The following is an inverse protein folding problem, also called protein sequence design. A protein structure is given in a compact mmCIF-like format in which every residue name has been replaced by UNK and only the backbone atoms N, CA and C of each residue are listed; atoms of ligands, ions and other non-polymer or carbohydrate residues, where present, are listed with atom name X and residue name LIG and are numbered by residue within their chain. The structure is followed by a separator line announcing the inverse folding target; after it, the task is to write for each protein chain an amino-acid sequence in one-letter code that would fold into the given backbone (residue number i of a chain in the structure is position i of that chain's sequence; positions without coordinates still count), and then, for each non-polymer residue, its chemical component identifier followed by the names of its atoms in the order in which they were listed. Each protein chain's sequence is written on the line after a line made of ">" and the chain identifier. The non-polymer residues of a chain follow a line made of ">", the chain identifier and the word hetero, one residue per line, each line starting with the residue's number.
data_IF_168247563509
#
_entry.id   IF_168247563509
#
_cell.length_a   1.000
_cell.length_b   1.000
_cell.length_c   1.000
_cell.angle_alpha   90.00
_cell.angle_beta   90.00
_cell.angle_gamma   90.00
#
_symmetry.space_group_name_H-M   'P 1'
#
loop_
_entity.id
_entity.type
_entity.pdbx_description
1 polymer ?
#
# COMPACT_ATOMS: atom_id res chain seq x y z
N UNK A 1 -24.96 21.67 -26.58
CA UNK A 1 -25.02 21.38 -25.35
C UNK A 1 -22.85 21.97 -25.82
N UNK A 2 -22.39 21.92 -24.23
CA UNK A 2 -21.76 23.41 -24.51
C UNK A 2 -20.07 22.01 -24.56
N UNK A 3 -19.33 22.83 -25.26
CA UNK A 3 -17.90 22.10 -25.29
C UNK A 3 -17.36 21.81 -23.92
N UNK A 4 -17.17 22.81 -23.16
CA UNK A 4 -17.24 22.20 -21.79
C UNK A 4 -17.73 20.91 -21.21
N UNK A 5 -18.57 21.13 -21.66
CA UNK A 5 -19.76 19.41 -21.11
C UNK A 5 -19.32 18.53 -21.61
N UNK A 6 -18.87 18.69 -23.22
CA UNK A 6 -18.44 16.97 -23.85
C UNK A 6 -16.60 16.95 -23.33
N UNK A 7 -15.98 17.93 -22.83
CA UNK A 7 -14.58 17.74 -22.21
C UNK A 7 -14.37 17.18 -20.87
N UNK A 8 -15.74 17.50 -20.32
CA UNK A 8 -16.42 16.67 -18.85
C UNK A 8 -16.70 15.38 -18.94
N UNK A 9 -17.07 15.22 -19.15
CA UNK A 9 -18.05 13.71 -20.02
C UNK A 9 -16.94 12.88 -20.84
N UNK A 10 -15.82 13.59 -21.50
CA UNK A 10 -14.68 12.30 -22.25
C UNK A 10 -13.74 12.68 -20.68
N UNK A 11 -13.44 13.54 -19.59
CA UNK A 11 -12.83 13.17 -18.78
C UNK A 11 -13.10 12.16 -17.99
N UNK A 12 -14.52 12.12 -17.71
CA UNK A 12 -15.21 11.31 -17.16
C UNK A 12 -15.22 9.80 -17.43
N UNK A 13 -14.93 9.54 -18.77
CA UNK A 13 -14.86 8.44 -19.47
C UNK A 13 -13.71 7.87 -19.41
N UNK A 14 -12.43 8.78 -19.65
CA UNK A 14 -11.16 8.27 -19.51
C UNK A 14 -10.55 8.11 -17.79
N UNK A 15 -11.62 8.61 -16.97
CA UNK A 15 -11.66 8.41 -15.62
C UNK A 15 -12.03 6.84 -15.23
N UNK A 16 -13.13 6.62 -15.70
CA UNK A 16 -14.11 5.27 -15.67
C UNK A 16 -12.59 4.23 -16.52
N UNK A 17 -12.38 4.58 -17.67
CA UNK A 17 -11.32 3.69 -18.24
C UNK A 17 -10.22 3.57 -17.67
N UNK A 18 -9.46 4.32 -17.13
CA UNK A 18 -8.51 4.18 -15.76
C UNK A 18 -8.58 3.71 -14.86
N UNK A 19 -10.08 3.54 -14.39
CA UNK A 19 -10.50 3.08 -13.06
C UNK A 19 -10.71 1.57 -13.41
N UNK A 20 -10.77 1.53 -14.53
CA UNK A 20 -11.02 0.14 -15.70
C UNK A 20 -9.40 -0.90 -15.92
N UNK A 21 -8.25 0.04 -15.74
CA UNK A 21 -6.98 -0.47 -16.20
C UNK A 21 -5.87 -0.46 -15.54
N UNK A 22 -6.44 -0.06 -14.05
CA UNK A 22 -5.39 -0.41 -13.10
C UNK A 22 -5.92 -1.44 -12.31
N UNK A 23 -5.45 -3.19 -12.97
CA UNK A 23 -6.01 -4.24 -12.21
C UNK A 23 -4.98 -3.94 -11.41
N UNK A 24 -4.71 -4.22 -10.30
CA UNK A 24 -3.68 -4.25 -9.36
C UNK A 24 -3.22 -5.79 -9.51
N UNK A 25 -1.81 -6.42 -9.16
CA UNK A 25 -1.51 -7.36 -9.43
C UNK A 25 -0.72 -7.98 -8.17
N UNK A 26 -0.74 -9.36 -7.79
CA UNK A 26 -0.29 -10.23 -6.55
C UNK A 26 0.91 -10.16 -6.98
N UNK A 27 2.27 -8.91 -6.82
CA UNK A 27 3.42 -9.03 -6.93
C UNK A 27 4.31 -8.91 -5.64
N UNK A 28 4.94 -10.39 -5.30
CA UNK A 28 6.01 -10.25 -4.65
C UNK A 28 6.76 -9.41 -4.08
N UNK A 29 7.34 -8.40 -5.02
CA UNK A 29 8.30 -7.38 -5.38
C UNK A 29 7.65 -6.50 -4.69
N UNK A 30 6.54 -6.18 -4.20
CA UNK A 30 5.59 -4.86 -3.15
C UNK A 30 6.23 -5.64 -2.19
N UNK A 31 5.60 -6.88 -1.37
CA UNK A 31 5.72 -7.83 -0.38
C UNK A 31 7.36 -7.01 0.24
N UNK A 32 8.52 -8.32 -0.65
CA UNK A 32 9.85 -7.30 -0.73
C UNK A 32 10.16 -6.13 -0.03
N UNK A 33 9.44 -5.43 -1.02
CA UNK A 33 9.54 -3.95 -0.62
C UNK A 33 9.27 -3.17 0.52
N UNK A 34 8.21 -3.70 0.86
CA UNK A 34 8.14 -3.29 2.18
C UNK A 34 8.56 -4.01 3.41
N UNK A 35 9.06 -5.31 3.20
CA UNK A 35 9.63 -6.08 4.19
C UNK A 35 11.36 -4.78 4.08
N UNK A 36 12.01 -5.00 3.24
CA UNK A 36 13.14 -4.28 2.98
C UNK A 36 12.88 -2.84 3.27
N UNK A 37 11.99 -2.02 3.79
CA UNK A 37 12.02 -0.52 3.80
C UNK A 37 11.66 -0.77 5.49
N UNK A 38 11.06 -1.71 5.92
CA UNK A 38 10.96 -2.00 7.23
C UNK A 38 12.02 -2.42 8.25
N UNK A 39 13.13 -3.35 7.55
CA UNK A 39 14.07 -3.71 7.80
C UNK A 39 14.98 -2.78 8.45
N UNK A 40 15.09 -1.55 7.71
CA UNK A 40 15.97 -0.31 8.10
C UNK A 40 15.31 0.08 9.50
N UNK A 41 14.02 0.17 10.03
CA UNK A 41 13.97 0.51 11.14
C UNK A 41 15.55 0.33 12.42
N UNK A 42 16.02 -0.36 12.21
CA UNK A 42 17.43 -0.38 12.96
C UNK A 42 18.59 0.40 12.43
N UNK A 43 18.98 0.80 11.54
CA UNK A 43 19.22 2.06 11.26
C UNK A 43 18.85 3.12 11.51
N UNK A 44 17.74 3.37 12.20
CA UNK A 44 17.41 5.08 12.64
C UNK A 44 17.96 5.40 13.73
N UNK A 45 18.42 4.28 14.71
CA UNK A 45 18.67 5.43 15.78
C UNK A 45 20.04 6.79 15.95
N UNK A 46 20.58 6.26 14.80
CA UNK A 46 21.50 7.42 14.53
C UNK A 46 20.99 8.66 13.04
N UNK A 47 19.83 8.29 12.40
CA UNK A 47 19.19 9.30 11.42
C UNK A 47 18.97 10.13 11.75
N UNK A 48 19.18 11.39 10.66
CA UNK A 48 18.42 12.23 11.10
C UNK A 48 16.97 12.44 11.20
N UNK A 49 16.43 13.62 11.78
CA UNK A 49 14.61 13.49 11.52
C UNK A 49 14.57 13.56 9.72
N UNK A 50 14.59 14.06 8.84
CA UNK A 50 13.99 14.45 7.92
C UNK A 50 14.69 12.54 7.02
N UNK A 51 15.35 11.95 7.56
CA UNK A 51 15.30 10.22 7.12
C UNK A 51 14.57 9.86 7.77
N UNK A 52 14.53 10.23 8.91
CA UNK A 52 13.30 8.95 9.45
C UNK A 52 11.44 9.37 9.20
N UNK A 53 11.88 10.76 9.22
CA UNK A 53 10.17 11.12 8.27
C UNK A 53 10.13 10.63 6.93
N UNK A 54 10.75 10.56 6.07
CA UNK A 54 11.02 9.93 4.89
C UNK A 54 11.02 8.51 4.79
N UNK A 55 11.54 7.82 5.50
CA UNK A 55 11.72 6.40 5.72
C UNK A 55 10.41 6.09 6.05
N UNK A 56 9.33 6.68 7.11
CA UNK A 56 8.16 6.67 7.79
C UNK A 56 7.01 6.48 6.69
N UNK A 57 7.23 7.77 5.91
CA UNK A 57 6.55 8.09 4.66
C UNK A 57 6.87 6.88 3.68
N UNK A 58 7.81 6.48 2.90
CA UNK A 58 8.21 5.49 2.24
C UNK A 58 7.82 4.04 2.66
N UNK A 59 7.36 3.91 4.25
CA UNK A 59 6.80 2.53 4.82
C UNK A 59 5.66 2.86 4.55
N UNK A 60 4.66 4.08 4.43
CA UNK A 60 3.15 4.00 4.70
C UNK A 60 3.08 3.80 2.93
N UNK A 61 3.47 4.37 2.32
CA UNK A 61 3.23 3.87 1.18
C UNK A 61 3.24 2.86 -0.06
N UNK A 62 4.07 2.34 0.62
CA UNK A 62 4.83 0.81 0.54
C UNK A 62 3.74 -0.05 1.14
N UNK A 63 2.91 0.17 2.05
CA UNK A 63 1.62 -0.57 2.64
C UNK A 63 0.59 -0.11 2.06
N UNK A 64 0.35 0.72 1.82
CA UNK A 64 -0.80 1.20 1.22
C UNK A 64 -0.95 0.89 -0.22
N UNK A 65 0.02 0.70 -1.03
CA UNK A 65 0.68 0.22 -2.65
C UNK A 65 0.08 -1.42 -1.96
N UNK A 66 0.84 -2.50 -1.77
CA UNK A 66 0.39 -3.44 -1.21
C UNK A 66 -1.15 -3.67 -1.33
N UNK A 67 -1.61 -3.08 -0.24
CA UNK A 67 -2.88 -3.79 -0.07
C UNK A 67 -3.65 -2.83 -0.85
N UNK A 68 -3.31 -1.94 -1.89
CA UNK A 68 -4.58 -1.76 -2.72
C UNK A 68 -4.41 -2.30 -4.03
N UNK A 69 -2.99 -2.70 -4.38
CA UNK A 69 -2.81 -4.09 -5.27
C UNK A 69 -3.47 -5.45 -5.28
N UNK A 70 -3.64 -5.88 -3.92
CA UNK A 70 -4.47 -6.56 -2.99
C UNK A 70 -5.45 -6.61 -3.69
N UNK A 71 -6.17 -5.56 -2.93
CA UNK A 71 -7.58 -5.48 -3.38
C UNK A 71 -8.20 -5.40 -4.50
N UNK A 72 -7.47 -4.72 -5.55
CA UNK A 72 -7.96 -4.38 -7.08
C UNK A 72 -7.49 -6.20 -7.74
N UNK A 73 -6.66 -6.37 -7.11
CA UNK A 73 -6.39 -7.58 -7.61
C UNK A 73 -7.90 -9.14 -7.80
N UNK A 74 -8.09 -8.74 -6.41
CA UNK A 74 -9.87 -9.58 -5.60
C UNK A 74 -10.56 -9.35 -6.57
N UNK A 75 -10.71 -7.67 -6.37
CA UNK A 75 -11.96 -7.53 -7.10
C UNK A 75 -11.95 -7.88 -8.84
N UNK A 76 -11.41 -8.01 -9.50
CA UNK A 76 -11.12 -8.29 -10.65
C UNK A 76 -11.91 -9.26 -10.85
N UNK A 77 -12.04 -10.79 -10.11
CA UNK A 77 -12.88 -12.08 -10.33
C UNK A 77 -14.24 -11.73 -9.31
N UNK A 78 -14.79 -10.90 -9.16
CA UNK A 78 -16.43 -10.28 -8.97
C UNK A 78 -16.54 -9.96 -10.34
N UNK A 79 -15.54 -9.22 -11.41
CA UNK A 79 -16.03 -8.46 -12.44
C UNK A 79 -17.28 -9.54 -13.33
N UNK A 80 -18.31 -9.15 -14.15
CA UNK A 80 -19.03 -9.68 -14.91
C UNK A 80 -18.09 -10.23 -16.19
N UNK A 81 -17.03 -9.30 -16.71
CA UNK A 81 -16.52 -10.24 -17.68
C UNK A 81 -15.97 -11.80 -17.68
N UNK A 82 -15.34 -11.50 -16.35
CA UNK A 82 -15.16 -12.89 -15.59
C UNK A 82 -15.80 -14.10 -15.41
N UNK A 83 -17.33 -13.59 -14.93
CA UNK A 83 -18.41 -14.36 -15.29
C UNK A 83 -18.84 -15.37 -16.19
N UNK A 84 -18.43 -14.24 -17.06
CA UNK A 84 -18.81 -14.99 -18.68
C UNK A 84 -18.32 -15.92 -18.97
N UNK A 85 -16.40 -15.78 -18.95
CA UNK A 85 -15.67 -16.80 -19.24
C UNK A 85 -15.90 -17.76 -18.30
N UNK A 86 -16.66 -17.78 -17.36
CA UNK A 86 -16.64 -19.19 -16.77
C UNK A 86 -17.27 -20.17 -17.15
N UNK A 87 -17.76 -19.47 -18.42
CA UNK A 87 -19.06 -20.55 -19.58
C UNK A 87 -18.48 -20.98 -20.48
N UNK A 88 -17.15 -20.96 -20.63
CA UNK A 88 -16.61 -21.46 -21.99
C UNK A 88 -15.47 -22.53 -21.59
N UNK A 89 -14.64 -23.12 -22.51
CA UNK A 89 -13.59 -24.37 -22.51
C UNK A 89 -12.71 -23.27 -21.52
N UNK A 90 -12.34 -22.36 -22.06
CA UNK A 90 -10.92 -21.62 -21.56
C UNK A 90 -10.87 -21.51 -20.28
N UNK A 91 -12.20 -21.14 -19.54
CA UNK A 91 -12.22 -21.71 -17.88
C UNK A 91 -10.98 -22.04 -17.45
N UNK A 92 -11.22 -23.83 -18.05
CA UNK A 92 -10.18 -24.58 -17.10
C UNK A 92 -8.74 -24.06 -17.39
N UNK A 93 -8.33 -23.74 -18.78
CA UNK A 93 -7.07 -23.12 -18.68
C UNK A 93 -6.52 -22.12 -17.65
N UNK A 94 -7.51 -21.22 -17.61
CA UNK A 94 -7.61 -19.66 -16.89
C UNK A 94 -7.53 -20.37 -15.36
N UNK A 95 -8.18 -20.96 -14.90
CA UNK A 95 -7.88 -21.69 -13.52
C UNK A 95 -7.26 -22.43 -12.82
N UNK A 96 -6.29 -23.77 -14.14
CA UNK A 96 -5.07 -23.67 -13.78
C UNK A 96 -4.07 -22.86 -13.71
N UNK A 97 -3.63 -21.84 -14.67
CA UNK A 97 -3.23 -20.61 -14.61
C UNK A 97 -3.12 -19.91 -13.24
N UNK A 98 -4.40 -19.87 -12.78
CA UNK A 98 -4.53 -19.02 -11.88
C UNK A 98 -4.74 -19.53 -10.58
N UNK A 99 -4.67 -20.79 -10.31
CA UNK A 99 -4.47 -21.54 -9.31
C UNK A 99 -3.04 -21.60 -8.73
N UNK A 100 -2.18 -21.63 -9.68
CA UNK A 100 -0.37 -22.08 -10.08
C UNK A 100 0.05 -20.56 -9.40
N UNK A 101 -0.76 -19.29 -10.38
CA UNK A 101 0.27 -17.87 -10.24
C UNK A 101 -0.10 -17.85 -8.50
N UNK A 102 -1.79 -17.46 -8.28
CA UNK A 102 -2.21 -17.92 -6.49
C UNK A 102 -0.75 -18.51 -5.81
N UNK A 103 -0.90 -19.71 -6.09
CA UNK A 103 0.17 -20.23 -4.94
C UNK A 103 1.47 -20.01 -4.73
N UNK A 104 2.32 -19.77 -5.68
CA UNK A 104 3.25 -18.90 -6.12
C UNK A 104 3.09 -17.72 -5.01
N UNK A 105 2.25 -16.61 -5.58
CA UNK A 105 2.50 -15.73 -4.51
C UNK A 105 2.01 -15.87 -2.88
N UNK A 106 1.39 -17.05 -2.38
CA UNK A 106 1.24 -17.11 -1.46
C UNK A 106 2.32 -17.73 -0.66
N UNK A 107 2.96 -18.65 -1.75
CA UNK A 107 4.27 -19.16 -1.04
C UNK A 107 5.22 -17.66 -0.92
N UNK A 108 5.59 -16.42 -1.17
CA UNK A 108 5.79 -15.64 -1.61
C UNK A 108 5.49 -14.76 -0.12
N UNK A 109 4.28 -14.76 0.37
CA UNK A 109 3.87 -13.91 1.21
C UNK A 109 3.93 -14.72 2.35
N UNK A 110 3.95 -16.09 2.63
CA UNK A 110 4.42 -16.90 4.02
C UNK A 110 5.54 -16.56 4.44
N UNK A 111 6.64 -16.77 3.30
CA UNK A 111 8.32 -16.88 3.32
C UNK A 111 8.73 -15.31 3.86
N UNK A 112 7.66 -14.15 3.21
CA UNK A 112 8.51 -12.91 3.47
C UNK A 112 7.27 -12.48 4.58
N UNK A 113 6.49 -12.90 4.67
CA UNK A 113 5.17 -12.41 6.79
C UNK A 113 5.93 -13.04 7.46
N UNK A 114 6.68 -14.28 7.25
CA UNK A 114 7.88 -15.15 8.45
C UNK A 114 8.65 -13.84 8.91
N UNK A 115 9.58 -13.44 7.65
CA UNK A 115 10.62 -12.29 8.26
C UNK A 115 9.66 -10.88 9.02
N UNK A 116 9.23 -10.66 7.82
CA UNK A 116 8.07 -9.36 8.85
C UNK A 116 7.77 -9.85 10.53
N UNK A 117 7.08 -10.72 11.20
CA UNK A 117 6.95 -11.20 11.93
C UNK A 117 8.17 -10.90 13.18
N UNK A 118 9.72 -11.66 12.38
CA UNK A 118 10.65 -11.22 13.08
C UNK A 118 10.82 -9.69 13.28
N UNK A 119 10.81 -9.11 12.28
CA UNK A 119 11.30 -7.37 12.47
C UNK A 119 10.47 -7.10 13.30
N UNK A 120 9.90 -7.12 13.38
CA UNK A 120 8.34 -6.50 14.50
C UNK A 120 8.65 -7.15 15.93
N UNK A 121 9.10 -8.41 16.00
CA UNK A 121 9.60 -8.86 17.52
C UNK A 121 10.87 -8.38 17.94
N UNK A 122 11.63 -7.60 17.06
CA UNK A 122 12.90 -7.19 17.72
C UNK A 122 12.51 -5.26 17.72
N UNK A 123 11.26 -4.97 17.44
CA UNK A 123 10.68 -3.76 17.64
C UNK A 123 10.65 -3.15 18.64
N UNK A 124 10.56 -2.81 19.54
CA UNK A 124 9.94 -2.25 21.33
C UNK A 124 9.56 -1.38 20.79
N UNK A 125 8.42 -0.96 22.31
CA UNK A 125 7.26 0.36 21.46
C UNK A 125 8.40 1.22 22.08
N UNK A 126 9.08 1.60 22.49
CA UNK A 126 10.17 2.96 22.45
C UNK A 126 10.82 3.53 21.69
N UNK A 127 11.06 2.30 20.92
CA UNK A 127 11.55 2.93 19.76
C UNK A 127 10.74 3.49 18.96
N UNK A 128 9.01 2.88 18.93
CA UNK A 128 8.08 3.22 17.95
C UNK A 128 8.05 4.63 18.66
N UNK A 129 7.81 4.90 19.92
CA UNK A 129 7.27 6.35 20.21
C UNK A 129 8.45 7.45 20.01
N UNK A 130 9.54 7.21 20.33
CA UNK A 130 10.28 8.11 20.25
C UNK A 130 10.38 8.37 18.15
N UNK A 131 10.50 7.29 17.10
CA UNK A 131 9.89 7.42 15.70
C UNK A 131 8.54 8.74 15.77
N UNK A 132 7.50 7.81 16.11
CA UNK A 132 6.42 8.58 15.84
C UNK A 132 6.61 10.16 16.44
N UNK A 133 7.42 10.21 17.69
CA UNK A 133 7.36 11.56 18.21
C UNK A 133 8.37 12.54 16.98
N UNK A 134 9.17 11.81 16.58
CA UNK A 134 9.92 12.78 15.96
C UNK A 134 9.54 12.51 13.90
N UNK A 135 8.78 12.19 13.59
CA UNK A 135 8.07 11.94 12.51
C UNK A 135 7.11 13.36 12.67
N UNK A 136 6.15 13.09 13.69
CA UNK A 136 5.47 14.19 14.11
C UNK A 136 5.93 15.87 14.07
N UNK A 137 6.91 15.59 15.02
CA UNK A 137 7.77 16.93 14.97
C UNK A 137 8.43 17.34 14.07
N UNK A 138 8.82 16.45 13.13
CA UNK A 138 9.48 16.82 11.70
C UNK A 138 8.68 17.53 10.45
N UNK A 139 7.17 16.68 10.69
CA UNK A 139 6.03 17.00 10.08
C UNK A 139 5.46 18.64 10.12
N UNK A 140 5.23 19.22 11.47
CA UNK A 140 4.86 20.35 11.90
C UNK A 140 6.38 21.49 12.32
N UNK A 141 7.22 20.89 12.16
CA UNK A 141 8.39 22.14 12.21
C UNK A 141 8.93 22.57 10.31
N UNK A 142 8.87 21.58 9.69
CA UNK A 142 9.12 21.42 7.94
C UNK A 142 8.09 21.34 7.08
N UNK A 143 6.79 21.11 7.18
CA UNK A 143 6.06 20.71 6.43
C UNK A 143 4.77 21.35 6.52
N UNK A 144 4.41 21.16 7.26
CA UNK A 144 2.68 21.73 7.79
C UNK A 144 2.97 23.56 7.31
N UNK A 145 2.24 24.01 7.11
CA UNK A 145 1.97 25.30 6.70
C UNK A 145 0.36 25.57 7.53
N UNK A 146 0.01 24.83 8.29
CA UNK A 146 -1.10 25.31 9.32
C UNK A 146 -0.68 25.60 10.45
N UNK A 147 -1.24 26.66 11.01
CA UNK A 147 -0.78 27.26 12.48
C UNK A 147 -1.62 26.25 13.42
N UNK A 148 -2.28 25.73 13.18
CA UNK A 148 -2.99 24.76 13.88
C UNK A 148 -2.78 23.59 14.08
N UNK A 149 -2.00 22.92 13.53
CA UNK A 149 -1.29 21.61 13.22
C UNK A 149 -1.35 20.76 14.46
N UNK A 150 -2.25 19.70 15.08
CA UNK A 150 -2.63 19.12 16.44
C UNK A 150 -1.85 18.02 16.27
N UNK A 151 -0.33 18.23 16.95
CA UNK A 151 0.64 17.26 17.28
C UNK A 151 0.28 15.86 17.58
N UNK A 152 -1.29 16.07 18.67
CA UNK A 152 -1.74 14.81 18.70
C UNK A 152 -2.49 14.38 18.09
N UNK A 153 -3.60 14.60 17.44
CA UNK A 153 -4.00 14.23 16.71
C UNK A 153 -3.48 13.16 15.38
N UNK A 154 -2.17 13.95 15.37
CA UNK A 154 -1.25 13.09 13.99
C UNK A 154 -0.59 11.77 14.98
N UNK A 155 0.12 11.81 15.97
CA UNK A 155 0.53 11.20 16.97
C UNK A 155 -0.71 10.20 16.65
N UNK A 156 -1.77 9.89 17.27
CA UNK A 156 -2.80 9.08 17.52
C UNK A 156 -3.12 8.01 16.05
N UNK A 157 -3.10 9.03 14.56
CA UNK A 157 -3.30 8.25 13.58
C UNK A 157 -2.08 7.68 13.04
N UNK A 158 -0.88 8.06 13.56
CA UNK A 158 0.71 7.53 13.17
C UNK A 158 0.53 6.09 14.31
N UNK A 159 0.17 6.10 15.26
CA UNK A 159 0.17 4.63 16.38
C UNK A 159 -1.24 3.79 16.09
N UNK A 160 -1.96 4.65 15.12
CA UNK A 160 -3.10 3.36 14.67
C UNK A 160 -3.88 3.56 15.81
N UNK A 161 -4.84 4.55 16.57
CA UNK A 161 -5.27 4.62 17.43
C UNK A 161 -6.50 5.48 17.54
N UNK A 162 -6.58 5.52 15.34
CA UNK A 162 -8.19 6.13 14.83
C UNK A 162 -8.40 5.11 13.97
#
# INVERSE_FOLDING_TARGET
>A
MSPNTIELERTLLKLEHMASTSRGSLEISLIERFKNTLKNVHSLEIAQDKDIYSWWDMLNRDFKTLNENYQDYISTFYSPKTEQMLKTTEFLLFKENFIRYLRTFVKGLQLNGSEIREIFSEINDDLIKDLMKTVVDYEKNNISLDKEYDSIYELDVNYGDI
#
